data_IF_380880744293
#
_entry.id   IF_380880744293
#
_cell.length_a   1.000
_cell.length_b   1.000
_cell.length_c   1.000
_cell.angle_alpha   90.00
_cell.angle_beta   90.00
_cell.angle_gamma   90.00
#
_symmetry.space_group_name_H-M   'P 1'
#
loop_
_entity.id
_entity.type
_entity.pdbx_description
1 polymer ?
#
# COMPACT_ATOMS: atom_id res chain seq x y z
N UNK A 1 -6.16 14.97 -5.65
CA UNK A 1 -6.02 14.74 -3.80
C UNK A 1 -5.17 14.01 -3.74
N UNK A 2 -4.24 14.29 -2.37
CA UNK A 2 -3.11 13.65 -1.72
C UNK A 2 -3.28 12.82 0.01
N UNK A 3 -2.82 12.15 0.67
CA UNK A 3 -3.01 12.10 1.91
C UNK A 3 -1.60 11.10 2.23
N UNK A 4 -1.33 11.81 3.56
CA UNK A 4 0.11 10.98 4.02
C UNK A 4 -0.46 9.91 4.95
N UNK A 5 0.32 9.06 5.01
CA UNK A 5 -0.10 7.14 5.54
C UNK A 5 0.92 7.02 6.17
N UNK A 6 1.04 6.46 6.88
CA UNK A 6 2.15 5.59 7.62
C UNK A 6 2.21 4.30 7.61
N UNK A 7 3.03 3.36 7.21
CA UNK A 7 3.85 2.37 6.80
C UNK A 7 3.80 1.69 8.30
N UNK A 8 3.06 0.02 8.12
CA UNK A 8 3.16 -0.27 8.85
C UNK A 8 3.75 -1.66 8.84
N UNK A 9 3.97 -2.53 10.00
CA UNK A 9 4.64 -4.37 9.36
C UNK A 9 3.40 -5.05 8.97
N UNK A 10 3.92 -6.05 8.51
CA UNK A 10 2.89 -6.99 8.09
C UNK A 10 2.31 -7.86 8.96
N UNK A 11 3.08 -7.79 10.24
CA UNK A 11 2.65 -8.52 11.84
C UNK A 11 1.59 -7.71 11.99
N UNK A 12 1.94 -6.44 11.97
CA UNK A 12 0.99 -5.33 12.89
C UNK A 12 -0.06 -5.31 11.84
N UNK A 13 -0.21 -5.48 10.95
CA UNK A 13 -1.60 -5.33 9.76
C UNK A 13 -2.05 -6.46 9.76
N UNK A 14 -1.62 -7.53 9.90
CA UNK A 14 -2.27 -8.68 10.27
C UNK A 14 -2.99 -9.12 11.14
N UNK A 15 -2.40 -7.92 12.86
CA UNK A 15 -3.51 -8.59 13.92
C UNK A 15 -4.35 -7.59 14.01
N UNK A 16 -4.80 -6.42 12.78
CA UNK A 16 -6.11 -5.33 13.06
C UNK A 16 -6.60 -5.70 12.29
N UNK A 17 -6.94 -7.22 11.62
CA UNK A 17 -8.01 -7.67 11.20
C UNK A 17 -8.30 -8.99 11.53
N UNK A 18 -9.51 -9.06 11.61
CA UNK A 18 -10.39 -10.18 12.29
C UNK A 18 -10.46 -11.58 11.53
N UNK A 19 -10.69 -12.65 11.89
CA UNK A 19 -10.86 -13.56 11.15
C UNK A 19 -12.19 -13.60 10.06
N UNK A 20 -13.12 -12.83 10.07
CA UNK A 20 -14.26 -12.38 9.50
C UNK A 20 -13.87 -11.48 8.43
N UNK A 21 -12.77 -10.68 8.38
CA UNK A 21 -12.81 -9.76 7.85
C UNK A 21 -11.73 -10.68 6.21
N UNK A 22 -11.64 -12.06 6.25
CA UNK A 22 -10.73 -13.57 5.23
C UNK A 22 -10.16 -12.30 4.62
N UNK A 23 -8.70 -11.74 5.50
CA UNK A 23 -7.36 -11.76 4.96
C UNK A 23 -6.46 -12.07 5.80
N UNK A 24 -5.80 -12.45 4.35
CA UNK A 24 -4.15 -13.57 4.84
C UNK A 24 -3.83 -12.36 3.81
N UNK A 25 -2.54 -11.90 4.65
CA UNK A 25 -1.20 -11.21 3.93
C UNK A 25 -0.39 -12.18 3.60
N UNK A 26 -0.05 -11.68 2.38
CA UNK A 26 1.13 -12.26 1.97
C UNK A 26 2.50 -11.58 1.64
N UNK A 27 3.71 -11.93 1.10
CA UNK A 27 4.82 -11.58 1.50
C UNK A 27 4.90 -10.16 -0.20
N UNK A 28 4.11 -10.62 -0.75
CA UNK A 28 3.62 -9.75 -1.98
C UNK A 28 2.93 -8.33 -1.79
N UNK A 29 2.64 -8.27 -0.45
CA UNK A 29 1.26 -7.24 -0.22
C UNK A 29 2.25 -6.79 1.31
N UNK A 30 1.63 -4.99 1.20
CA UNK A 30 1.93 -4.30 2.59
C UNK A 30 0.72 -3.06 2.52
N UNK A 31 0.99 -2.83 4.48
CA UNK A 31 0.11 -2.04 4.32
C UNK A 31 0.07 -0.54 4.92
N UNK A 32 -0.39 0.20 4.82
CA UNK A 32 -0.20 1.71 5.24
C UNK A 32 -1.37 2.14 5.57
N UNK A 33 -1.74 2.92 6.90
CA UNK A 33 -2.88 3.60 6.85
C UNK A 33 -3.50 3.38 8.39
N UNK A 34 -4.28 3.08 8.83
CA UNK A 34 -5.02 2.92 9.90
C UNK A 34 -4.91 3.82 10.85
N UNK A 35 -4.70 5.58 10.11
CA UNK A 35 -5.24 6.71 11.32
C UNK A 35 -6.64 6.87 10.70
N UNK A 36 -7.39 7.87 11.23
CA UNK A 36 -9.08 8.28 11.17
C UNK A 36 -8.63 9.20 10.32
N UNK A 37 -9.90 9.28 9.13
CA UNK A 37 -9.89 9.81 7.89
C UNK A 37 -8.36 9.84 7.39
N UNK A 38 -7.59 9.24 6.94
CA UNK A 38 -6.63 9.43 6.31
C UNK A 38 -6.63 8.00 5.52
N UNK A 39 -6.65 7.47 5.05
CA UNK A 39 -6.71 6.34 3.98
C UNK A 39 -6.77 6.79 1.64
N UNK A 40 -6.93 5.27 1.48
CA UNK A 40 -7.41 5.46 0.13
C UNK A 40 -8.88 5.05 0.17
N UNK A 41 -9.40 5.79 -0.77
CA UNK A 41 -10.60 5.19 -1.05
C UNK A 41 -11.38 4.68 -2.25
N UNK A 42 -12.71 4.14 -2.32
CA UNK A 42 -13.25 4.05 -3.72
C UNK A 42 -13.23 4.63 -5.04
N UNK A 43 -12.20 4.25 -6.02
CA UNK A 43 -11.83 4.75 -6.98
C UNK A 43 -10.50 5.33 -7.31
N UNK A 44 -9.49 5.11 -6.04
CA UNK A 44 -8.23 5.00 -5.45
C UNK A 44 -7.76 3.68 -6.12
N UNK A 45 -8.22 2.98 -6.53
CA UNK A 45 -7.87 1.38 -6.96
C UNK A 45 -6.72 1.45 -8.11
N UNK A 46 -5.87 0.93 -7.54
CA UNK A 46 -4.71 0.61 -8.66
C UNK A 46 -3.70 2.44 -8.68
N UNK A 47 -4.40 2.95 -8.16
CA UNK A 47 -3.22 4.40 -7.66
C UNK A 47 -1.87 3.86 -7.15
N UNK A 48 -0.66 5.08 -7.36
CA UNK A 48 0.68 4.41 -6.50
C UNK A 48 0.31 5.12 -4.86
N UNK A 49 0.71 4.20 -3.94
CA UNK A 49 1.66 4.44 -2.88
C UNK A 49 2.97 5.06 -2.98
N UNK A 50 3.10 6.65 -3.06
CA UNK A 50 4.70 7.10 -3.01
C UNK A 50 5.66 7.36 -1.81
N UNK A 51 6.65 6.97 -1.89
CA UNK A 51 7.67 7.86 -0.64
C UNK A 51 8.70 8.75 -0.85
N UNK A 52 8.93 9.51 -0.38
CA UNK A 52 9.80 11.03 -0.92
C UNK A 52 11.51 10.16 -0.17
N UNK A 53 12.12 9.73 -1.16
CA UNK A 53 13.33 9.84 -0.46
C UNK A 53 14.26 11.52 -0.69
N UNK A 54 14.79 11.34 0.91
CA UNK A 54 15.89 12.16 0.44
C UNK A 54 16.90 11.72 0.76
N UNK A 55 18.29 12.23 -0.27
CA UNK A 55 19.10 11.94 -0.59
C UNK A 55 20.20 13.23 -0.85
N UNK A 56 20.88 13.35 -1.64
CA UNK A 56 21.67 14.03 -2.48
C UNK A 56 20.50 15.29 -3.07
N UNK A 57 19.10 14.07 -3.48
CA UNK A 57 17.93 14.70 -4.30
C UNK A 57 17.09 14.21 -3.86
N UNK A 58 15.85 15.29 -3.86
CA UNK A 58 14.77 15.03 -3.11
C UNK A 58 13.78 13.92 -4.92
N UNK A 59 13.60 12.49 -4.19
CA UNK A 59 12.76 11.97 -5.12
C UNK A 59 11.80 10.89 -4.59
N UNK A 60 10.67 10.57 -5.55
CA UNK A 60 9.59 9.97 -5.28
C UNK A 60 9.90 8.63 -6.04
N UNK A 61 9.31 7.80 -5.07
CA UNK A 61 9.49 6.43 -5.57
C UNK A 61 7.99 5.92 -5.33
N UNK A 62 7.64 4.64 -6.00
CA UNK A 62 6.72 4.02 -5.60
C UNK A 62 6.83 2.87 -5.04
N UNK A 63 6.09 2.68 -3.53
CA UNK A 63 6.37 1.53 -2.91
C UNK A 63 5.33 0.42 -3.17
N UNK A 64 3.96 1.18 -3.38
CA UNK A 64 2.98 0.11 -3.82
C UNK A 64 1.79 0.70 -4.55
N UNK A 65 0.88 -0.13 -4.76
CA UNK A 65 -0.40 0.14 -5.55
C UNK A 65 -1.51 -0.35 -4.94
N UNK A 66 -2.19 0.24 -4.67
CA UNK A 66 -3.76 0.18 -4.27
C UNK A 66 -3.94 -0.92 -4.67
N UNK A 67 -4.65 -1.93 -3.57
CA UNK A 67 -5.42 -2.78 -4.01
C UNK A 67 -6.68 -3.01 -3.19
N UNK A 68 -6.80 -3.20 -1.78
CA UNK A 68 -7.59 -3.28 -0.72
C UNK A 68 -8.18 -2.42 0.23
N UNK A 69 -9.05 -1.95 0.54
CA UNK A 69 -9.39 -1.86 2.04
C UNK A 69 -11.00 -1.92 2.43
N UNK A 70 -10.80 -2.01 3.69
CA UNK A 70 -12.18 -2.70 4.37
C UNK A 70 -13.28 -1.34 5.13
N UNK A 71 -13.41 -0.45 3.40
CA UNK A 71 -14.06 0.98 4.13
C UNK A 71 -12.82 2.17 3.85
N UNK A 72 -13.21 3.14 3.86
CA UNK A 72 -11.98 3.92 4.20
C UNK A 72 -11.69 4.97 5.57
N UNK A 73 -10.63 5.36 5.85
CA UNK A 73 -10.66 6.43 7.09
C UNK A 73 -11.32 5.95 8.46
N UNK A 74 -11.26 4.34 8.35
CA UNK A 74 -11.30 3.66 9.82
C UNK A 74 -10.39 3.77 10.87
N UNK A 75 -10.13 4.17 11.68
CA UNK A 75 -9.53 3.97 13.09
C UNK A 75 -8.58 2.89 13.17
N UNK A 76 -7.49 2.71 13.16
CA UNK A 76 -7.23 0.86 13.24
C UNK A 76 -7.40 0.13 11.81
N UNK A 77 -7.95 0.14 10.58
CA UNK A 77 -8.21 -0.35 9.72
C UNK A 77 -7.08 0.15 8.50
N UNK A 78 -5.69 -0.20 8.12
CA UNK A 78 -4.92 0.10 7.53
C UNK A 78 -5.28 -0.58 5.75
N UNK A 79 -4.81 0.27 4.55
CA UNK A 79 -5.33 -0.11 3.27
C UNK A 79 -4.03 -1.31 3.23
N UNK A 80 -4.39 -2.54 2.70
CA UNK A 80 -3.49 -3.15 1.97
C UNK A 80 -3.07 -2.95 0.20
N UNK A 81 -2.29 -2.93 0.00
CA UNK A 81 -1.22 -2.42 -0.92
C UNK A 81 -0.59 -3.73 -1.96
N UNK A 82 -0.40 -3.76 -3.16
CA UNK A 82 0.53 -4.73 -3.72
C UNK A 82 2.07 -4.16 -3.56
N UNK A 83 3.05 -4.67 -2.78
CA UNK A 83 4.56 -4.55 -2.17
C UNK A 83 4.79 -4.60 -3.64
N UNK A 84 5.43 -3.07 -4.45
CA UNK A 84 5.96 -2.56 -5.88
C UNK A 84 7.43 -3.52 -5.71
N UNK A 85 8.34 -3.61 -4.48
CA UNK A 85 9.66 -4.21 -4.65
C UNK A 85 9.11 -5.83 -5.02
N UNK A 86 8.17 -6.07 -4.60
CA UNK A 86 8.63 -7.68 -4.76
C UNK A 86 8.29 -8.10 -6.52
N UNK A 87 7.66 -7.03 -7.33
CA UNK A 87 7.22 -7.37 -8.95
C UNK A 87 8.57 -6.67 -9.46
N UNK A 88 9.75 -5.99 -9.47
CA UNK A 88 10.29 -5.23 -10.00
C UNK A 88 10.91 -6.35 -10.96
N UNK A 89 11.14 -7.60 -10.93
CA UNK A 89 11.67 -7.95 -11.91
C UNK A 89 10.77 -8.66 -13.06
N UNK A 90 9.67 -8.60 -12.48
CA UNK A 90 8.25 -9.19 -13.74
C UNK A 90 8.09 -7.61 -14.13
N UNK A 91 7.97 -6.41 -13.76
CA UNK A 91 8.01 -5.05 -14.48
C UNK A 91 9.33 -5.23 -15.75
N UNK A 92 10.23 -5.22 -15.07
CA UNK A 92 11.79 -5.01 -15.73
C UNK A 92 11.43 -5.98 -17.55
N UNK A 93 10.92 -7.03 -16.98
CA UNK A 93 10.65 -8.06 -18.09
C UNK A 93 9.68 -7.68 -18.69
N UNK A 94 8.94 -6.75 -18.73
CA UNK A 94 7.72 -6.09 -18.94
C UNK A 94 7.18 -5.24 -19.48
N UNK A 95 8.18 -4.17 -19.23
CA UNK A 95 7.96 -2.88 -19.57
C UNK A 95 8.87 -2.46 -21.16
N UNK A 96 9.24 -3.06 -21.90
CA UNK A 96 9.47 -3.13 -23.48
C UNK A 96 8.63 -3.59 -24.45
N UNK A 97 8.04 -3.06 -24.93
CA UNK A 97 7.06 -3.99 -26.05
C UNK A 97 7.50 -5.12 -26.90
N UNK A 98 7.11 -5.93 -27.04
CA UNK A 98 7.54 -7.23 -27.70
C UNK A 98 7.41 -7.23 -29.23
#
# INVERSE_FOLDING_TARGET
>A
MKVEVPLITNEECASRFSDSDNVKLEINQMCAGGVRDEDSCRGDSGGPLMRLYVRNRKQWFQEGVVSRGLGCGRTGRPAIYTRVKKYINWILNNIEPK
#
